data_IF_362243724229
#
_entry.id   IF_362243724229
#
_cell.length_a   1.000
_cell.length_b   1.000
_cell.length_c   1.000
_cell.angle_alpha   90.00
_cell.angle_beta   90.00
_cell.angle_gamma   90.00
#
_symmetry.space_group_name_H-M   'P 1'
#
loop_
_entity.id
_entity.type
_entity.pdbx_description
1 polymer ?
#
# COMPACT_ATOMS: atom_id res chain seq x y z
N UNK A 1 22.94 -5.56 -11.76
CA UNK A 1 21.64 -6.65 -10.94
C UNK A 1 20.66 -7.11 -12.01
N UNK A 2 20.51 -7.97 -11.88
CA UNK A 2 18.97 -8.57 -12.64
C UNK A 2 17.93 -8.17 -11.96
N UNK A 3 16.82 -7.69 -13.15
CA UNK A 3 15.71 -6.47 -12.08
C UNK A 3 15.27 -7.75 -11.39
N UNK A 4 14.62 -7.27 -10.23
CA UNK A 4 13.35 -7.80 -9.29
C UNK A 4 12.21 -7.53 -9.96
N UNK A 5 11.71 -8.92 -10.09
CA UNK A 5 9.93 -9.09 -10.66
C UNK A 5 9.31 -9.52 -9.52
N UNK A 6 8.01 -8.71 -9.21
CA UNK A 6 7.28 -9.24 -8.31
C UNK A 6 5.79 -9.54 -8.97
N UNK A 7 5.08 -10.55 -9.38
CA UNK A 7 4.17 -10.31 -9.91
C UNK A 7 2.75 -10.32 -9.04
N UNK A 8 1.74 -9.43 -8.97
CA UNK A 8 0.85 -9.36 -8.32
C UNK A 8 -0.52 -10.49 -8.77
N UNK A 9 -0.71 -11.46 -8.47
CA UNK A 9 -1.80 -12.25 -8.57
C UNK A 9 -3.05 -11.95 -8.06
N UNK A 10 -3.21 -11.67 -6.79
CA UNK A 10 -4.66 -10.79 -6.07
C UNK A 10 -4.35 -9.89 -5.61
N UNK A 11 -5.07 -9.16 -5.45
CA UNK A 11 -5.03 -7.50 -4.92
C UNK A 11 -6.53 -7.50 -4.51
N UNK A 12 -6.46 -6.92 -2.93
CA UNK A 12 -7.16 -6.14 -2.35
C UNK A 12 -7.12 -5.30 -1.57
N UNK A 13 -7.89 -4.20 -1.57
CA UNK A 13 -8.18 -2.69 -0.90
C UNK A 13 -9.00 -2.57 -0.22
N UNK A 14 -9.12 -2.04 1.22
CA UNK A 14 -9.64 -1.92 2.38
C UNK A 14 -9.81 -0.03 2.82
N UNK A 15 -9.99 0.41 2.67
CA UNK A 15 -9.89 1.63 3.66
C UNK A 15 -10.60 1.42 5.02
N UNK A 16 -9.41 1.79 5.98
CA UNK A 16 -9.32 0.92 7.57
C UNK A 16 -9.58 2.75 7.92
N UNK A 17 -9.59 3.48 7.63
CA UNK A 17 -10.10 4.88 7.98
C UNK A 17 -9.53 6.48 7.41
N UNK A 18 -10.15 7.57 7.32
CA UNK A 18 -9.42 8.61 7.23
C UNK A 18 -9.38 9.47 8.47
N UNK A 19 -8.77 10.54 8.57
CA UNK A 19 -8.79 11.43 9.89
C UNK A 19 -7.99 12.59 9.13
N UNK A 20 -8.72 13.44 9.50
CA UNK A 20 -7.69 15.03 9.27
C UNK A 20 -7.14 15.25 9.90
N UNK A 21 -6.10 15.91 9.64
CA UNK A 21 -4.72 16.75 10.62
C UNK A 21 -4.78 17.79 10.33
N UNK A 22 -4.10 18.89 11.13
CA UNK A 22 -4.03 20.14 11.06
C UNK A 22 -3.85 20.67 9.27
N UNK A 23 -2.71 20.15 8.72
CA UNK A 23 -2.59 20.53 7.16
C UNK A 23 -2.41 19.08 6.02
N UNK A 24 -2.89 18.40 6.45
CA UNK A 24 -3.30 16.90 5.54
C UNK A 24 -4.12 16.32 6.08
N UNK A 25 -5.19 15.76 5.06
CA UNK A 25 -5.70 14.49 5.54
C UNK A 25 -4.90 13.26 5.55
N UNK A 26 -4.99 12.34 6.65
CA UNK A 26 -4.52 11.13 6.11
C UNK A 26 -5.16 9.92 6.30
N UNK A 27 -4.77 8.94 5.10
CA UNK A 27 -5.79 7.83 5.06
C UNK A 27 -4.86 6.52 4.84
N UNK A 28 -5.79 5.38 5.50
CA UNK A 28 -5.21 4.09 6.28
C UNK A 28 -5.75 3.06 4.99
N UNK A 29 -5.26 2.40 4.44
CA UNK A 29 -5.38 1.30 3.19
C UNK A 29 -4.85 0.01 3.81
N UNK A 30 -5.28 -0.67 3.87
CA UNK A 30 -4.92 -2.00 4.17
C UNK A 30 -5.25 -2.58 2.55
N UNK A 31 -3.73 -3.35 2.22
CA UNK A 31 -3.57 -3.61 1.27
C UNK A 31 -3.51 -5.47 1.14
N UNK A 32 -4.09 -6.34 0.79
CA UNK A 32 -3.62 -7.63 1.09
C UNK A 32 -3.72 -8.34 -0.57
N UNK A 33 -3.41 -9.48 -0.81
CA UNK A 33 -3.55 -10.54 -1.76
C UNK A 33 -2.55 -11.30 -1.35
N UNK A 34 -1.70 -11.64 -3.21
CA UNK A 34 -0.87 -12.69 -3.16
C UNK A 34 0.27 -12.54 -4.37
N UNK A 35 1.09 -12.35 -4.00
CA UNK A 35 2.27 -12.18 -4.84
C UNK A 35 3.47 -13.24 -5.04
N UNK A 36 4.25 -13.10 -6.95
CA UNK A 36 5.40 -14.39 -6.79
C UNK A 36 6.37 -13.51 -7.34
N UNK A 37 7.45 -13.52 -6.39
CA UNK A 37 8.76 -13.29 -6.71
C UNK A 37 9.56 -14.03 -7.39
N UNK A 38 9.16 -15.62 -7.25
CA UNK A 38 10.41 -16.12 -7.93
C UNK A 38 9.29 -17.36 -8.94
N UNK A 39 9.45 -17.08 -10.71
CA UNK A 39 8.58 -17.73 -11.16
C UNK A 39 8.30 -19.23 -11.24
N UNK A 40 9.59 -19.98 -10.30
CA UNK A 40 9.56 -21.30 -9.91
C UNK A 40 8.69 -21.62 -8.75
N UNK A 41 8.54 -20.65 -8.15
CA UNK A 41 7.37 -20.88 -6.75
C UNK A 41 6.18 -20.40 -7.21
N UNK A 42 5.35 -20.72 -6.17
CA UNK A 42 3.56 -20.64 -6.40
C UNK A 42 3.46 -19.42 -5.62
N UNK A 43 2.17 -18.92 -5.70
CA UNK A 43 2.54 -17.10 -4.99
C UNK A 43 2.11 -17.61 -3.54
N UNK A 44 2.64 -16.25 -3.09
CA UNK A 44 2.49 -16.07 -1.64
C UNK A 44 1.57 -15.08 -1.01
N UNK A 45 0.81 -15.24 -0.16
CA UNK A 45 0.07 -14.33 0.38
C UNK A 45 0.86 -12.81 1.01
N UNK A 46 0.58 -11.45 1.10
CA UNK A 46 1.10 -10.44 1.54
C UNK A 46 -0.46 -9.56 2.30
N UNK A 47 -0.04 -8.57 3.15
CA UNK A 47 -0.62 -8.03 3.79
C UNK A 47 -0.08 -6.83 4.36
N UNK A 48 -0.79 -5.49 4.01
CA UNK A 48 0.59 -4.54 4.38
C UNK A 48 -0.73 -3.17 4.60
N UNK A 49 -0.40 -2.49 5.31
CA UNK A 49 -0.87 -1.19 5.65
C UNK A 49 -0.41 -0.30 5.17
N UNK A 50 -0.78 1.01 3.96
CA UNK A 50 -0.45 1.96 3.30
C UNK A 50 -0.92 3.18 4.01
N UNK A 51 -0.14 3.71 4.95
CA UNK A 51 -0.29 5.32 5.22
C UNK A 51 -0.36 6.41 3.85
N UNK A 52 -1.20 7.47 3.84
CA UNK A 52 -1.28 8.08 2.45
C UNK A 52 -1.82 9.44 2.69
N UNK A 53 -1.04 10.70 2.61
CA UNK A 53 -1.41 12.05 3.03
C UNK A 53 -1.66 12.78 1.83
N UNK A 54 -2.49 13.43 1.88
CA UNK A 54 -3.01 14.97 1.11
C UNK A 54 -3.02 16.26 1.52
N UNK A 55 -2.34 17.45 1.27
CA UNK A 55 -2.26 18.38 1.73
C UNK A 55 -3.79 19.34 1.78
N UNK A 56 -4.38 19.94 3.05
CA UNK A 56 -5.50 20.15 2.98
C UNK A 56 -5.65 21.68 2.11
N UNK A 57 -4.74 22.60 1.79
CA UNK A 57 -4.74 23.74 0.98
C UNK A 57 -4.88 23.36 -0.47
N UNK A 58 -5.22 21.87 -1.09
CA UNK A 58 -4.98 21.55 -2.04
C UNK A 58 -3.80 21.49 -3.08
N UNK A 59 -2.77 21.70 -2.70
CA UNK A 59 -1.53 22.05 -3.05
C UNK A 59 -0.99 20.09 -3.53
N UNK A 60 -1.81 19.82 -4.46
CA UNK A 60 -1.01 18.21 -4.49
C UNK A 60 -1.64 17.14 -4.54
N UNK A 61 -1.59 15.98 -4.68
CA UNK A 61 -2.20 14.46 -4.78
C UNK A 61 -1.86 13.87 -3.30
N UNK A 62 -2.64 12.78 -2.98
CA UNK A 62 -2.19 11.52 -2.32
C UNK A 62 -0.69 11.32 -2.08
N UNK A 63 0.02 10.84 -1.02
CA UNK A 63 1.60 10.74 -1.35
C UNK A 63 1.37 9.78 -0.10
N UNK A 64 2.63 8.70 -0.53
CA UNK A 64 2.44 7.30 0.61
C UNK A 64 3.56 8.01 1.32
N UNK A 65 2.96 8.11 2.80
CA UNK A 65 3.53 8.65 4.04
C UNK A 65 4.51 7.44 4.56
N UNK A 66 4.07 6.16 4.40
CA UNK A 66 4.47 5.17 5.19
C UNK A 66 4.01 3.29 4.63
N UNK A 67 4.78 2.60 4.69
CA UNK A 67 4.15 1.50 4.54
C UNK A 67 4.38 0.49 5.82
N UNK A 68 3.63 -0.97 6.02
CA UNK A 68 3.66 -1.68 7.56
C UNK A 68 3.28 -3.01 6.74
N UNK A 69 4.31 -3.93 6.56
CA UNK A 69 3.73 -4.98 6.72
C UNK A 69 3.54 -5.64 8.16
N UNK A 70 2.21 -6.70 7.48
CA UNK A 70 1.57 -7.39 8.57
C UNK A 70 1.95 -8.79 8.32
N UNK A 71 2.66 -9.08 9.67
CA UNK A 71 2.96 -10.76 9.77
C UNK A 71 1.70 -11.40 10.10
#
# INVERSE_FOLDING_TARGET
>A
GQPNKTEVVMLDAKLLGIEELPDVYMASVEFSGMIREDASAGPSPFREVWNMTKPTNGTGGWLVAGVQALQ
#
